data_IF_661641176015
#
_entry.id   IF_661641176015
#
_cell.length_a   1.000
_cell.length_b   1.000
_cell.length_c   1.000
_cell.angle_alpha   90.00
_cell.angle_beta   90.00
_cell.angle_gamma   90.00
#
_symmetry.space_group_name_H-M   'P 1'
#
loop_
_entity.id
_entity.type
_entity.pdbx_description
1 polymer ?
#
# COMPACT_ATOMS: atom_id res chain seq x y z
N UNK A 1 -6.86 -39.43 64.00
CA UNK A 1 -5.66 -38.89 63.41
C UNK A 1 -4.90 -39.36 62.86
N UNK A 2 -5.16 -39.54 61.78
CA UNK A 2 -4.10 -38.37 60.43
C UNK A 2 -4.79 -38.28 59.20
N UNK A 3 -5.30 -37.57 58.53
CA UNK A 3 -5.70 -37.87 57.31
C UNK A 3 -5.36 -36.83 56.52
N UNK A 4 -4.01 -37.55 55.37
CA UNK A 4 -2.97 -36.40 54.44
C UNK A 4 -3.74 -37.55 52.92
N UNK A 5 -5.00 -36.85 52.57
CA UNK A 5 -5.19 -36.31 51.40
C UNK A 5 -4.34 -36.18 50.16
N UNK A 6 -4.75 -36.97 49.38
CA UNK A 6 -4.00 -36.83 47.96
C UNK A 6 -4.27 -35.66 47.26
N UNK A 7 -3.60 -34.61 47.21
CA UNK A 7 -3.25 -33.61 46.40
C UNK A 7 -3.28 -33.79 45.04
N UNK A 8 -4.50 -34.47 44.45
CA UNK A 8 -4.48 -34.09 42.80
C UNK A 8 -4.40 -32.77 42.34
N UNK A 9 -3.43 -32.40 41.69
CA UNK A 9 -3.97 -30.69 41.51
C UNK A 9 -4.00 -30.83 40.23
N UNK A 10 -5.38 -30.86 39.63
CA UNK A 10 -5.64 -30.73 38.43
C UNK A 10 -6.04 -29.36 37.95
N UNK A 11 -4.80 -29.44 37.32
CA UNK A 11 -4.45 -27.62 36.78
C UNK A 11 -5.52 -27.73 35.58
N UNK A 12 -7.07 -27.44 36.24
CA UNK A 12 -7.78 -27.06 35.06
C UNK A 12 -7.82 -25.53 34.72
N UNK A 13 -7.16 -25.44 33.81
CA UNK A 13 -7.19 -24.20 33.37
C UNK A 13 -8.14 -23.80 32.24
N UNK A 14 -9.38 -23.39 33.56
CA UNK A 14 -11.09 -23.44 32.51
C UNK A 14 -10.70 -22.24 31.75
N UNK A 15 -10.79 -22.48 30.82
CA UNK A 15 -11.04 -21.60 29.26
C UNK A 15 -12.35 -21.27 29.49
N UNK A 16 -12.58 -19.99 30.16
CA UNK A 16 -14.10 -19.65 30.06
C UNK A 16 -14.87 -19.70 28.50
N UNK A 17 -15.28 -20.89 28.26
CA UNK A 17 -16.28 -21.19 26.95
C UNK A 17 -17.29 -20.14 26.48
N UNK A 18 -17.53 -19.21 27.80
CA UNK A 18 -18.33 -17.62 27.62
C UNK A 18 -17.68 -17.00 26.81
N UNK A 19 -16.54 -16.86 26.42
CA UNK A 19 -15.75 -16.15 25.52
C UNK A 19 -15.75 -16.01 24.14
N UNK A 20 -15.78 -17.29 23.61
CA UNK A 20 -15.64 -17.97 22.50
C UNK A 20 -16.48 -17.98 21.57
N UNK A 21 -16.60 -16.73 21.17
CA UNK A 21 -17.56 -16.60 19.78
C UNK A 21 -17.78 -17.91 18.57
N UNK A 22 -18.47 -17.94 18.33
CA UNK A 22 -18.79 -18.91 17.24
C UNK A 22 -18.37 -18.39 15.86
N UNK A 23 -18.69 -19.31 14.40
CA UNK A 23 -17.99 -18.81 13.34
C UNK A 23 -18.97 -17.68 12.72
N UNK A 24 -19.86 -18.27 13.24
CA UNK A 24 -21.23 -16.80 12.16
C UNK A 24 -20.79 -15.36 13.17
N UNK A 25 -20.22 -15.03 14.40
CA UNK A 25 -20.25 -14.21 15.16
C UNK A 25 -19.38 -13.42 14.87
N UNK A 26 -17.77 -14.10 14.87
CA UNK A 26 -16.97 -13.47 14.58
C UNK A 26 -16.70 -12.87 12.95
N UNK A 27 -17.32 -14.01 12.08
CA UNK A 27 -17.20 -13.42 11.08
C UNK A 27 -18.20 -11.99 10.36
N UNK A 28 -19.51 -12.14 11.34
CA UNK A 28 -20.56 -10.86 11.65
C UNK A 28 -19.48 -9.47 12.11
N UNK A 29 -19.01 -9.91 13.17
CA UNK A 29 -17.59 -8.45 13.37
C UNK A 29 -16.40 -8.37 12.41
N UNK A 30 -16.42 -9.33 11.32
CA UNK A 30 -15.35 -8.97 10.71
C UNK A 30 -16.07 -8.42 9.42
N UNK A 31 -17.03 -8.71 8.93
CA UNK A 31 -17.57 -7.99 8.05
C UNK A 31 -17.96 -6.73 8.17
N UNK A 32 -18.41 -6.58 9.28
CA UNK A 32 -18.79 -4.80 9.94
C UNK A 32 -16.69 -4.31 10.10
N UNK A 33 -16.46 -4.75 10.41
CA UNK A 33 -14.83 -4.19 10.04
C UNK A 33 -14.20 -4.04 9.03
N UNK A 34 -14.89 -4.98 7.75
CA UNK A 34 -14.31 -4.52 6.35
C UNK A 34 -14.80 -3.59 5.59
N UNK A 35 -16.20 -2.79 6.43
CA UNK A 35 -17.24 -2.37 5.33
C UNK A 35 -16.89 -1.14 4.48
N UNK A 36 -15.67 -0.21 5.10
CA UNK A 36 -14.92 0.85 4.75
C UNK A 36 -13.77 0.08 3.68
N UNK A 37 -13.73 -1.16 3.91
CA UNK A 37 -12.00 -1.41 3.29
C UNK A 37 -12.46 -1.63 1.71
N UNK A 38 -13.78 -1.95 1.00
CA UNK A 38 -13.63 -1.41 -0.90
C UNK A 38 -13.54 -0.38 -0.92
N UNK A 39 -14.11 0.91 -0.55
CA UNK A 39 -14.25 1.96 -0.56
C UNK A 39 -12.70 2.52 -0.24
N UNK A 40 -11.78 2.31 0.85
CA UNK A 40 -10.67 2.29 0.66
C UNK A 40 -9.38 2.02 -0.52
N UNK A 41 -9.80 0.66 -0.87
CA UNK A 41 -9.13 -0.14 -2.36
C UNK A 41 -9.44 0.81 -3.30
N UNK A 42 -10.96 1.28 -3.39
CA UNK A 42 -10.98 2.03 -4.94
C UNK A 42 -10.36 3.30 -4.92
N UNK A 43 -10.12 3.88 -3.65
CA UNK A 43 -10.23 5.56 -3.18
C UNK A 43 -8.27 5.21 -3.54
N UNK A 44 -7.66 4.32 -2.93
CA UNK A 44 -5.82 4.38 -3.19
C UNK A 44 -5.91 3.69 -4.74
N UNK A 45 -6.54 2.79 -5.64
CA UNK A 45 -6.31 2.76 -6.62
C UNK A 45 -6.62 3.79 -7.69
N UNK A 46 -7.65 4.33 -7.59
CA UNK A 46 -7.60 5.87 -8.43
C UNK A 46 -6.68 7.14 -8.38
N UNK A 47 -6.11 6.69 -7.05
CA UNK A 47 -4.96 7.66 -6.82
C UNK A 47 -3.79 7.25 -7.34
N UNK A 48 -3.53 5.78 -7.79
CA UNK A 48 -2.90 5.42 -8.38
C UNK A 48 -2.58 5.98 -9.59
N UNK A 49 -4.09 5.20 -10.19
CA UNK A 49 -3.88 5.79 -11.40
C UNK A 49 -3.90 7.10 -11.81
N UNK A 50 -4.13 8.31 -11.36
CA UNK A 50 -3.97 9.76 -11.13
C UNK A 50 -2.54 10.04 -11.31
N UNK A 51 -1.78 9.04 -10.38
CA UNK A 51 -0.07 9.30 -10.55
C UNK A 51 0.13 8.88 -11.33
N UNK A 52 -0.19 7.64 -11.83
CA UNK A 52 0.38 7.08 -13.69
C UNK A 52 -0.07 7.94 -14.75
N UNK A 53 -0.94 8.49 -14.56
CA UNK A 53 -1.07 9.73 -15.54
C UNK A 53 -0.20 10.90 -15.94
N UNK A 54 0.17 11.28 -14.46
CA UNK A 54 1.30 12.31 -13.88
C UNK A 54 2.53 11.90 -14.57
N UNK A 55 3.31 10.58 -14.12
CA UNK A 55 4.00 10.19 -14.37
C UNK A 55 4.56 10.05 -15.83
N UNK A 56 3.65 9.53 -16.82
CA UNK A 56 3.44 9.30 -18.27
C UNK A 56 3.71 10.94 -18.50
N UNK A 57 2.91 11.73 -18.78
CA UNK A 57 2.89 12.95 -19.07
C UNK A 57 4.20 13.82 -18.71
N UNK A 58 4.93 14.18 -17.46
CA UNK A 58 6.47 14.31 -17.03
C UNK A 58 7.31 13.44 -18.18
N UNK A 59 7.17 12.09 -18.21
CA UNK A 59 7.79 11.22 -19.10
C UNK A 59 8.08 11.90 -20.43
N UNK A 60 6.69 12.10 -21.05
CA UNK A 60 6.95 12.82 -21.95
C UNK A 60 7.30 14.01 -22.21
N UNK A 61 7.22 15.15 -21.28
CA UNK A 61 7.99 16.41 -21.40
C UNK A 61 9.32 16.35 -21.49
N UNK A 62 9.71 15.25 -20.35
CA UNK A 62 11.27 15.31 -20.20
C UNK A 62 12.32 14.51 -21.66
N UNK A 63 11.44 13.60 -22.21
CA UNK A 63 11.73 13.01 -23.68
C UNK A 63 12.01 14.14 -24.64
N UNK A 64 10.67 15.59 -24.51
CA UNK A 64 10.71 16.57 -25.87
C UNK A 64 11.87 17.33 -25.38
N UNK A 65 12.17 17.90 -23.89
CA UNK A 65 13.02 18.77 -23.66
C UNK A 65 13.96 17.84 -23.80
N UNK A 66 14.70 16.70 -23.47
CA UNK A 66 16.10 16.04 -24.04
C UNK A 66 15.97 15.86 -25.73
N UNK A 67 15.14 15.54 -26.31
CA UNK A 67 15.06 15.87 -27.83
C UNK A 67 15.48 17.26 -28.24
N UNK A 68 14.67 17.90 -27.54
CA UNK A 68 15.21 19.54 -28.41
C UNK A 68 16.61 20.02 -27.71
N UNK A 69 17.39 19.51 -26.41
CA UNK A 69 18.45 19.70 -26.32
C UNK A 69 19.22 19.47 -27.32
N UNK A 70 19.35 17.95 -27.45
CA UNK A 70 19.97 17.44 -28.79
C UNK A 70 20.19 18.31 -29.93
N UNK A 71 19.29 18.79 -30.22
CA UNK A 71 18.44 19.22 -31.42
C UNK A 71 19.50 20.73 -31.47
N UNK A 72 19.78 21.31 -30.44
CA UNK A 72 20.28 22.29 -30.27
C UNK A 72 22.23 22.22 -30.11
N UNK A 73 22.29 21.00 -30.03
CA UNK A 73 23.82 20.68 -29.91
C UNK A 73 24.10 20.41 -31.41
N UNK A 74 23.72 20.13 -32.25
CA UNK A 74 23.73 19.79 -33.92
C UNK A 74 23.54 20.59 -34.77
N UNK A 75 22.73 22.19 -34.21
CA UNK A 75 22.14 22.96 -35.01
C UNK A 75 23.63 24.07 -34.85
N UNK A 76 24.40 24.34 -36.24
CA UNK A 76 25.27 25.17 -36.37
C UNK A 76 25.02 27.04 -36.39
N UNK A 77 23.60 26.87 -36.53
CA UNK A 77 23.22 28.23 -36.46
C UNK A 77 22.16 28.64 -34.89
N UNK A 78 22.88 29.42 -34.42
CA UNK A 78 22.22 30.02 -33.05
C UNK A 78 21.24 31.18 -33.86
N UNK A 79 19.88 31.06 -33.72
CA UNK A 79 19.09 32.50 -33.87
C UNK A 79 19.10 33.11 -32.81
N UNK A 80 19.27 34.33 -32.46
CA UNK A 80 19.38 35.10 -31.56
C UNK A 80 18.65 35.27 -29.94
N UNK A 81 17.10 34.44 -30.47
CA UNK A 81 16.26 34.70 -29.93
C UNK A 81 15.62 33.10 -29.55
N UNK A 82 16.37 32.07 -30.04
CA UNK A 82 16.31 30.56 -29.16
C UNK A 82 16.79 29.93 -27.93
N UNK A 83 16.01 29.17 -27.16
CA UNK A 83 16.20 28.66 -25.95
C UNK A 83 17.58 27.53 -26.35
N UNK A 84 18.73 28.22 -25.19
CA UNK A 84 20.32 27.12 -25.71
C UNK A 84 19.38 25.96 -25.00
N UNK A 85 20.80 25.06 -25.81
CA UNK A 85 20.87 23.35 -25.15
C UNK A 85 20.74 23.31 -24.15
N UNK A 86 21.42 24.40 -22.83
CA UNK A 86 21.40 23.88 -21.48
C UNK A 86 20.90 24.69 -20.97
N UNK A 87 19.59 25.23 -21.66
CA UNK A 87 18.40 25.68 -21.14
C UNK A 87 17.38 24.55 -20.78
N UNK A 88 16.99 23.68 -22.37
CA UNK A 88 16.42 22.44 -22.42
C UNK A 88 16.80 21.07 -21.70
N UNK A 89 17.97 21.33 -21.42
CA UNK A 89 18.94 20.33 -20.37
C UNK A 89 18.63 20.54 -18.63
N UNK A 90 18.42 21.32 -18.31
CA UNK A 90 18.24 22.04 -17.11
C UNK A 90 16.24 21.54 -16.63
N UNK A 91 15.82 21.68 -17.86
CA UNK A 91 14.29 21.40 -17.64
C UNK A 91 14.04 19.72 -17.86
N UNK A 92 14.59 19.61 -18.64
CA UNK A 92 14.58 17.76 -18.38
C UNK A 92 15.05 17.45 -16.94
N UNK A 93 15.96 17.63 -16.66
CA UNK A 93 16.68 17.26 -15.43
C UNK A 93 15.27 17.70 -14.29
N UNK A 94 14.74 19.25 -14.33
CA UNK A 94 13.81 19.18 -13.85
C UNK A 94 12.54 18.40 -13.84
N UNK A 95 12.17 18.16 -14.96
CA UNK A 95 10.88 17.09 -15.18
C UNK A 95 11.23 15.84 -15.14
N UNK A 96 12.12 15.45 -14.81
CA UNK A 96 13.06 13.66 -14.59
C UNK A 96 13.16 13.89 -12.97
N UNK A 97 13.65 14.68 -11.87
CA UNK A 97 13.06 15.30 -10.54
C UNK A 97 11.86 14.98 -10.19
N UNK A 98 10.93 15.56 -10.70
CA UNK A 98 9.34 15.78 -10.92
C UNK A 98 8.82 14.25 -10.90
N UNK A 99 9.12 13.63 -11.94
CA UNK A 99 8.95 12.71 -12.25
C UNK A 99 9.28 11.10 -11.05
N UNK A 100 10.22 11.45 -10.39
CA UNK A 100 10.80 10.43 -9.64
C UNK A 100 9.96 10.60 -8.34
N UNK A 101 9.57 12.17 -7.58
CA UNK A 101 9.03 12.31 -6.71
C UNK A 101 7.57 11.99 -6.67
N UNK A 102 7.27 12.07 -7.95
CA UNK A 102 5.75 10.75 -8.41
C UNK A 102 5.90 9.50 -8.26
N UNK A 103 6.64 8.94 -8.56
CA UNK A 103 7.39 7.40 -8.05
C UNK A 103 7.20 7.45 -6.85
N UNK A 104 8.20 8.06 -6.10
CA UNK A 104 8.08 7.72 -4.51
C UNK A 104 6.75 7.85 -3.58
N UNK A 105 5.92 8.59 -4.64
CA UNK A 105 4.29 8.79 -4.00
C UNK A 105 3.64 7.81 -4.03
N UNK A 106 3.81 7.16 -5.69
CA UNK A 106 3.28 5.89 -5.80
C UNK A 106 3.57 4.78 -4.62
N UNK A 107 4.87 4.77 -4.73
CA UNK A 107 5.26 3.57 -3.63
C UNK A 107 4.88 3.79 -2.43
N UNK A 108 4.72 5.13 -1.77
CA UNK A 108 3.95 5.40 -0.66
C UNK A 108 2.38 4.91 -0.26
N UNK A 109 1.73 5.24 -1.36
CA UNK A 109 0.53 4.75 -1.56
C UNK A 109 0.22 2.80 -1.86
N UNK A 110 1.29 2.36 -2.88
CA UNK A 110 1.44 0.78 -2.83
C UNK A 110 1.58 0.11 -1.40
N UNK A 111 2.46 0.89 -0.79
CA UNK A 111 2.54 0.76 0.60
C UNK A 111 1.73 0.36 1.58
N UNK A 112 1.01 1.26 1.38
CA UNK A 112 -0.07 2.04 2.47
C UNK A 112 -1.38 1.12 1.58
N UNK A 113 -1.74 0.30 0.87
CA UNK A 113 -2.28 -0.44 0.28
C UNK A 113 -2.11 -1.64 0.50
N UNK A 114 -1.11 -2.45 0.27
CA UNK A 114 -0.34 -3.30 1.27
C UNK A 114 -0.66 -3.80 2.46
N UNK A 115 -0.21 -2.44 3.05
CA UNK A 115 -0.13 -2.88 4.80
C UNK A 115 -2.15 -3.13 5.51
N UNK A 116 -2.95 -1.68 4.65
CA UNK A 116 -4.09 -2.57 4.80
C UNK A 116 -4.58 -3.71 4.58
N UNK A 117 -4.35 -4.11 3.83
CA UNK A 117 -4.73 -5.09 3.33
C UNK A 117 -4.49 -6.49 4.14
N UNK A 118 -2.86 -6.57 4.41
CA UNK A 118 -2.00 -7.52 5.37
C UNK A 118 -3.06 -7.65 7.09
N UNK A 119 -3.19 -6.06 7.28
CA UNK A 119 -3.95 -6.16 8.45
C UNK A 119 -5.07 -6.80 8.79
N UNK A 120 -6.14 -6.65 7.44
CA UNK A 120 -7.31 -7.39 7.69
C UNK A 120 -7.01 -9.09 7.52
N UNK A 121 -6.28 -9.53 6.50
CA UNK A 121 -5.82 -10.79 6.73
C UNK A 121 -5.57 -11.47 8.25
N UNK A 122 -4.26 -10.65 8.66
CA UNK A 122 -3.68 -11.12 10.18
C UNK A 122 -4.51 -11.03 11.14
N UNK A 123 -5.94 -9.77 10.92
CA UNK A 123 -6.79 -9.65 12.14
C UNK A 123 -7.97 -11.37 11.91
N UNK A 124 -8.09 -11.29 10.38
CA UNK A 124 -9.30 -12.76 10.19
C UNK A 124 -8.44 -13.90 10.70
N UNK A 125 -7.30 -14.26 10.39
CA UNK A 125 -6.50 -15.37 10.50
C UNK A 125 -6.09 -15.42 12.69
N UNK A 126 -6.18 -14.21 13.02
CA UNK A 126 -5.96 -13.83 14.41
C UNK A 126 -7.54 -14.54 15.06
N UNK A 127 -8.39 -13.92 14.83
CA UNK A 127 -9.90 -13.83 15.23
C UNK A 127 -10.35 -15.36 14.92
N UNK A 128 -10.02 -16.13 13.58
CA UNK A 128 -10.21 -17.69 13.62
C UNK A 128 -9.46 -18.47 14.34
N UNK A 129 -8.16 -18.31 14.22
CA UNK A 129 -7.18 -19.21 15.15
C UNK A 129 -8.17 -18.87 16.95
N UNK A 130 -7.79 -17.90 17.43
CA UNK A 130 -8.09 -17.68 18.82
C UNK A 130 -9.53 -18.67 19.13
N UNK A 131 -10.59 -18.47 18.14
CA UNK A 131 -11.99 -18.88 18.13
C UNK A 131 -11.88 -20.62 18.07
N UNK A 132 -10.59 -21.03 17.78
CA UNK A 132 -10.54 -22.15 17.23
C UNK A 132 -11.13 -22.91 15.93
N UNK A 133 -11.61 -21.71 14.95
CA UNK A 133 -12.50 -21.88 13.51
C UNK A 133 -11.65 -22.71 12.27
N UNK A 134 -11.78 -23.82 12.39
CA UNK A 134 -10.82 -24.39 10.77
C UNK A 134 -11.93 -23.89 9.66
N UNK A 135 -11.30 -23.42 8.72
CA UNK A 135 -12.39 -23.21 7.51
C UNK A 135 -11.72 -24.39 6.79
N UNK A 136 -12.35 -25.59 6.61
CA UNK A 136 -12.54 -26.33 5.59
C UNK A 136 -13.26 -25.80 4.45
N UNK A 137 -12.46 -25.87 3.61
CA UNK A 137 -12.97 -25.59 1.88
C UNK A 137 -13.00 -26.68 1.02
#
# INVERSE_FOLDING_TARGET
MESEQLNDIEYGHNVDFSELKTASEVLDDYLDSIYNLNSEVVAALEELRHLDEQCEKLRKICKECQDKSFACMDSEQKDDGDKDSSYWRNMAEKYFEESLQKHDEKIAITDKLYNLLTRHYDRLDEELARNNIHLDG
#
